data_IF_649252080920
#
_entry.id   IF_649252080920
#
_cell.length_a   1.000
_cell.length_b   1.000
_cell.length_c   1.000
_cell.angle_alpha   90.00
_cell.angle_beta   90.00
_cell.angle_gamma   90.00
#
_symmetry.space_group_name_H-M   'P 1'
#
loop_
_entity.id
_entity.type
_entity.pdbx_description
1 polymer ?
#
# COMPACT_ATOMS: atom_id res chain seq x y z
N UNK A 1 -2.68 -7.77 -17.13
CA UNK A 1 -3.68 -7.51 -15.92
C UNK A 1 -2.88 -7.45 -14.80
N UNK A 2 -3.47 -6.56 -13.50
CA UNK A 2 -2.73 -6.82 -12.26
C UNK A 2 -3.19 -7.94 -11.43
N UNK A 3 -2.27 -8.42 -10.82
CA UNK A 3 -2.43 -9.61 -9.83
C UNK A 3 -2.51 -10.02 -9.23
N UNK A 4 -1.22 -9.49 -8.33
CA UNK A 4 -0.58 -9.82 -6.80
C UNK A 4 0.08 -8.25 -6.41
N UNK A 5 0.43 -7.95 -5.07
CA UNK A 5 0.75 -6.54 -4.41
C UNK A 5 1.86 -7.30 -3.92
N UNK A 6 3.28 -6.92 -4.39
CA UNK A 6 4.58 -7.33 -3.76
C UNK A 6 4.34 -6.37 -2.65
N UNK A 7 4.35 -5.32 -2.84
CA UNK A 7 4.56 -4.24 -1.45
C UNK A 7 3.32 -4.29 -0.58
N UNK A 8 3.65 -3.83 0.57
CA UNK A 8 2.54 -4.01 2.13
C UNK A 8 3.03 -2.91 2.62
N UNK A 9 2.05 -3.45 4.11
CA UNK A 9 2.40 -3.15 5.56
C UNK A 9 3.95 -3.63 5.62
N UNK A 10 4.91 -2.40 6.30
CA UNK A 10 6.29 -3.34 7.07
C UNK A 10 5.64 -4.03 8.02
N UNK A 11 6.84 -4.69 8.17
CA UNK A 11 7.08 -5.93 9.16
C UNK A 11 8.23 -6.01 9.31
N UNK A 12 8.33 -6.88 10.45
CA UNK A 12 9.85 -7.37 11.22
C UNK A 12 9.98 -8.89 10.22
N UNK A 13 10.40 -9.32 10.90
CA UNK A 13 10.87 -10.97 10.77
C UNK A 13 10.03 -11.79 11.55
N UNK A 14 9.46 -11.00 12.56
CA UNK A 14 8.17 -11.83 13.01
C UNK A 14 6.70 -11.22 13.14
N UNK A 15 6.97 -10.94 12.05
CA UNK A 15 5.67 -10.06 11.49
C UNK A 15 4.86 -9.10 12.44
N UNK A 16 5.23 -8.50 13.35
CA UNK A 16 5.18 -7.70 14.09
C UNK A 16 5.17 -6.01 13.07
N UNK A 17 4.02 -5.36 13.08
CA UNK A 17 4.88 -4.02 12.67
C UNK A 17 5.38 -2.97 13.58
N UNK A 18 5.46 -1.78 13.21
CA UNK A 18 6.25 -0.69 14.39
C UNK A 18 4.77 -0.37 14.83
N UNK A 19 3.32 -0.66 15.33
CA UNK A 19 2.64 -0.66 16.46
C UNK A 19 2.57 -2.05 17.12
N UNK A 20 3.14 -1.66 18.32
CA UNK A 20 3.51 -2.95 19.25
C UNK A 20 1.97 -3.60 19.50
N UNK A 21 1.69 -5.03 19.19
CA UNK A 21 0.76 -5.72 19.45
C UNK A 21 0.06 -5.95 17.93
N UNK A 22 0.42 -5.20 16.80
CA UNK A 22 -0.28 -4.98 15.58
C UNK A 22 0.63 -6.25 14.50
N UNK A 23 0.27 -7.00 13.93
CA UNK A 23 0.49 -8.14 13.02
C UNK A 23 -0.15 -8.48 11.71
N UNK A 24 1.08 -8.42 10.41
CA UNK A 24 0.31 -8.18 9.03
C UNK A 24 1.04 -9.80 8.56
N UNK A 25 0.28 -10.27 7.78
CA UNK A 25 0.87 -11.43 6.89
C UNK A 25 0.07 -11.43 5.50
N UNK A 26 0.78 -12.27 4.93
CA UNK A 26 0.03 -12.35 4.23
C UNK A 26 0.31 -11.40 2.56
N UNK A 27 -0.73 -11.66 1.44
CA UNK A 27 -0.51 -10.00 0.58
C UNK A 27 -0.60 -8.86 1.25
N UNK A 28 -0.66 -8.35 2.58
CA UNK A 28 -1.10 -7.71 3.39
C UNK A 28 -0.09 -7.42 3.65
N UNK A 29 1.40 -7.99 3.76
CA UNK A 29 2.55 -7.21 4.22
C UNK A 29 3.52 -7.27 3.14
N UNK A 30 4.86 -6.99 2.96
CA UNK A 30 5.85 -6.45 2.00
C UNK A 30 6.69 -7.83 1.89
N UNK A 31 7.39 -8.39 2.85
CA UNK A 31 8.43 -9.13 3.20
C UNK A 31 8.95 -10.46 2.47
N UNK A 32 8.63 -11.60 1.35
CA UNK A 32 9.05 -12.57 1.26
C UNK A 32 8.94 -12.42 -0.95
N UNK A 33 8.62 -11.52 -0.85
CA UNK A 33 8.65 -11.77 -2.69
C UNK A 33 9.10 -10.69 -3.12
N UNK A 34 10.10 -9.47 -2.62
CA UNK A 34 10.98 -8.60 -3.43
C UNK A 34 9.81 -7.42 -4.48
N UNK A 35 10.83 -7.57 -5.52
CA UNK A 35 10.62 -7.07 -6.97
C UNK A 35 9.20 -7.69 -7.63
N UNK A 36 9.47 -8.99 -7.49
CA UNK A 36 8.82 -10.22 -8.35
C UNK A 36 8.52 -11.33 -7.94
N UNK A 37 7.63 -11.38 -7.51
CA UNK A 37 6.73 -12.74 -6.64
C UNK A 37 6.79 -13.77 -7.80
N UNK A 38 7.23 -15.28 -7.27
CA UNK A 38 7.40 -16.39 -8.28
C UNK A 38 6.21 -16.77 -8.28
N UNK A 39 5.66 -17.88 -9.24
CA UNK A 39 4.67 -18.46 -9.56
C UNK A 39 4.15 -19.19 -8.25
N UNK A 40 3.14 -19.37 -7.56
CA UNK A 40 2.39 -20.48 -6.48
C UNK A 40 2.77 -19.96 -4.89
N UNK A 41 3.67 -19.19 -5.37
CA UNK A 41 4.53 -18.80 -3.62
C UNK A 41 3.16 -17.69 -3.01
N UNK A 42 2.52 -16.86 -2.87
CA UNK A 42 1.60 -16.22 -2.19
C UNK A 42 0.52 -17.06 -0.96
N UNK A 43 0.37 -18.17 -1.88
CA UNK A 43 -0.42 -19.08 -0.69
C UNK A 43 0.49 -19.95 -0.12
N UNK A 44 1.96 -20.02 -0.27
CA UNK A 44 2.99 -20.56 0.71
C UNK A 44 3.66 -19.59 1.65
N UNK A 45 3.35 -18.39 1.41
CA UNK A 45 3.89 -17.25 2.70
C UNK A 45 2.60 -17.43 3.16
N UNK A 46 0.80 -17.04 3.00
CA UNK A 46 0.05 -17.18 3.99
C UNK A 46 -0.02 -18.26 4.47
N UNK A 47 0.73 -19.55 4.29
CA UNK A 47 0.83 -20.72 4.96
C UNK A 47 1.73 -20.26 6.42
N UNK A 48 2.79 -20.16 5.72
CA UNK A 48 4.09 -19.98 6.31
C UNK A 48 4.19 -18.89 7.41
N UNK A 49 3.24 -17.89 7.36
CA UNK A 49 2.94 -16.62 8.45
C UNK A 49 2.06 -17.40 9.16
N UNK A 50 1.27 -17.83 8.90
CA UNK A 50 -0.12 -18.40 9.60
C UNK A 50 0.45 -19.08 10.55
N UNK A 51 1.10 -20.31 9.88
CA UNK A 51 1.10 -21.67 10.57
C UNK A 51 2.42 -21.69 11.24
N UNK A 52 3.51 -21.01 10.91
CA UNK A 52 5.26 -21.13 11.39
C UNK A 52 5.67 -20.31 12.39
N UNK A 53 5.02 -18.76 11.63
CA UNK A 53 5.47 -18.04 12.40
C UNK A 53 4.66 -17.13 13.34
N UNK A 54 3.33 -17.03 13.06
CA UNK A 54 2.03 -16.33 14.06
C UNK A 54 2.45 -16.77 15.43
N UNK A 55 2.11 -18.46 15.35
CA UNK A 55 1.72 -19.51 16.71
C UNK A 55 3.30 -18.54 17.95
N UNK A 56 4.11 -19.02 17.66
CA UNK A 56 5.48 -18.16 18.18
C UNK A 56 5.68 -16.49 18.79
N UNK A 57 4.80 -16.01 17.76
CA UNK A 57 4.82 -14.38 17.67
C UNK A 57 3.84 -14.30 18.75
N UNK A 58 2.79 -14.40 18.31
CA UNK A 58 1.49 -14.11 19.04
C UNK A 58 1.95 -14.50 20.69
N UNK A 59 1.96 -16.12 20.90
CA UNK A 59 2.24 -16.70 22.34
C UNK A 59 3.15 -15.37 22.92
N UNK A 60 4.53 -15.34 22.43
CA UNK A 60 5.43 -14.37 23.04
C UNK A 60 4.80 -12.99 23.45
N UNK A 61 4.52 -12.62 22.36
CA UNK A 61 4.11 -11.14 22.58
C UNK A 61 2.62 -11.29 24.05
N UNK A 62 2.19 -12.09 23.46
CA UNK A 62 0.32 -12.14 24.89
C UNK A 62 1.23 -12.93 26.09
N UNK A 63 2.40 -13.80 25.73
CA UNK A 63 3.15 -13.97 27.30
C UNK A 63 3.24 -12.75 28.73
N UNK A 64 3.55 -11.86 27.83
CA UNK A 64 3.61 -10.43 28.62
C UNK A 64 2.25 -9.62 28.87
N UNK A 65 1.61 -10.24 28.55
CA UNK A 65 0.28 -9.34 28.58
C UNK A 65 -0.92 -9.82 29.37
N UNK A 66 -0.50 -11.38 30.22
CA UNK A 66 -1.08 -11.82 30.67
C UNK A 66 -2.57 -11.30 31.82
N UNK A 67 -1.63 -10.28 32.26
CA UNK A 67 -2.10 -9.55 33.47
C UNK A 67 -2.67 -8.54 32.93
N UNK A 68 -2.52 -8.75 32.33
CA UNK A 68 -3.07 -6.77 31.21
C UNK A 68 -4.87 -6.77 31.32
N UNK A 69 -5.55 -5.73 32.27
CA UNK A 69 -7.02 -6.07 31.91
C UNK A 69 -7.80 -5.89 30.74
N UNK A 70 -8.84 -6.46 30.45
CA UNK A 70 -9.32 -5.81 29.23
C UNK A 70 -9.57 -4.45 29.49
N UNK A 71 -9.23 -3.38 28.34
CA UNK A 71 -9.33 -2.14 28.10
C UNK A 71 -10.47 -1.80 28.01
N UNK A 72 -11.50 -0.69 28.65
CA UNK A 72 -12.54 -0.43 28.32
C UNK A 72 -12.71 0.91 27.21
N UNK A 73 -13.97 0.39 26.33
CA UNK A 73 -14.60 1.35 25.26
C UNK A 73 -14.57 3.17 26.02
N UNK A 74 -14.24 3.20 26.95
CA UNK A 74 -14.54 4.92 27.82
C UNK A 74 -12.63 5.37 27.63
N UNK A 75 -12.37 4.59 27.42
CA UNK A 75 -11.14 4.98 27.11
C UNK A 75 -10.48 6.58 26.26
N UNK A 76 -9.69 7.53 26.79
CA UNK A 76 -9.99 8.30 25.84
C UNK A 76 -9.55 8.26 24.62
N UNK A 77 -8.45 7.19 24.38
CA UNK A 77 -7.88 6.48 22.46
C UNK A 77 -8.84 5.88 22.44
N UNK A 78 -9.96 5.23 22.91
CA UNK A 78 -10.98 4.54 22.33
C UNK A 78 -11.85 5.44 21.47
N UNK A 79 -12.00 6.50 22.04
CA UNK A 79 -13.23 7.24 22.09
C UNK A 79 -13.00 8.19 20.99
N UNK A 80 -11.29 8.68 21.21
CA UNK A 80 -10.68 9.37 19.75
C UNK A 80 -10.93 8.96 18.97
N UNK A 81 -10.42 7.46 18.46
CA UNK A 81 -10.64 6.78 17.47
C UNK A 81 -12.19 6.49 17.07
N UNK A 82 -13.34 6.45 17.71
CA UNK A 82 -14.23 6.04 17.33
C UNK A 82 -15.08 7.36 16.75
N UNK A 83 -14.93 8.81 17.45
CA UNK A 83 -14.98 10.09 16.77
C UNK A 83 -14.50 10.20 15.28
N UNK A 84 -13.51 9.67 15.32
CA UNK A 84 -12.60 9.77 14.33
C UNK A 84 -13.31 8.96 12.77
N UNK A 85 -13.85 8.02 13.20
CA UNK A 85 -14.39 6.93 12.67
C UNK A 85 -16.05 7.35 11.88
N UNK A 86 -16.85 8.19 12.81
CA UNK A 86 -18.18 8.48 12.60
C UNK A 86 -17.62 9.90 12.03
N UNK A 87 -17.35 10.77 12.19
CA UNK A 87 -16.70 12.18 11.79
C UNK A 87 -16.55 11.52 10.10
N UNK A 88 -15.51 11.25 9.67
CA UNK A 88 -15.17 10.49 8.49
C UNK A 88 -16.50 10.04 7.62
N UNK A 89 -17.17 9.18 8.09
CA UNK A 89 -18.46 8.41 7.54
C UNK A 89 -19.17 9.86 7.48
N UNK A 90 -19.78 10.61 8.29
CA UNK A 90 -20.17 12.03 8.11
C UNK A 90 -20.30 12.80 7.27
N UNK A 91 -18.61 12.95 6.89
CA UNK A 91 -18.02 14.43 6.19
C UNK A 91 -18.31 13.35 4.75
N UNK A 92 -18.71 11.77 4.39
CA UNK A 92 -18.61 11.29 3.08
C UNK A 92 -20.12 11.84 2.72
N UNK A 93 -20.91 11.53 4.15
CA UNK A 93 -22.30 11.41 4.02
C UNK A 93 -23.24 12.54 3.39
N UNK A 94 -22.46 13.68 4.14
CA UNK A 94 -22.91 15.41 4.10
C UNK A 94 -22.43 15.64 2.59
N UNK A 95 -21.40 14.78 2.11
CA UNK A 95 -21.09 15.73 0.74
C UNK A 95 -22.30 15.36 -0.18
N UNK A 96 -22.72 16.63 -1.58
CA UNK A 96 -23.91 16.42 -1.94
C UNK A 96 -23.53 17.07 -3.17
N UNK A 97 -22.35 16.19 -3.71
CA UNK A 97 -22.40 16.34 -5.08
C UNK A 97 -23.05 15.74 -6.14
N UNK A 98 -22.55 15.59 -7.49
CA UNK A 98 -23.15 15.26 -8.80
C UNK A 98 -22.65 13.96 -9.34
N UNK A 99 -21.42 13.13 -9.04
CA UNK A 99 -20.98 12.08 -9.51
C UNK A 99 -20.54 11.07 -8.31
N UNK A 100 -20.72 10.22 -9.37
CA UNK A 100 -21.07 9.00 -8.26
C UNK A 100 -19.88 8.12 -7.97
N UNK A 101 -20.00 7.48 -7.13
CA UNK A 101 -18.84 6.67 -6.19
C UNK A 101 -17.88 5.83 -7.68
N UNK A 102 -18.75 5.23 -8.31
CA UNK A 102 -18.48 4.31 -9.52
C UNK A 102 -17.47 5.23 -10.34
N UNK A 103 -17.68 6.58 -10.71
CA UNK A 103 -17.41 7.68 -11.55
C UNK A 103 -16.02 7.52 -11.31
N UNK A 104 -15.67 8.07 -9.74
CA UNK A 104 -14.86 8.80 -9.38
C UNK A 104 -13.44 7.14 -9.56
N UNK A 105 -13.94 6.02 -8.90
CA UNK A 105 -13.47 4.63 -9.14
C UNK A 105 -12.90 4.04 -10.51
N UNK A 106 -13.50 4.55 -11.37
CA UNK A 106 -13.77 4.05 -12.96
C UNK A 106 -12.00 5.12 -12.86
N UNK A 107 -12.13 6.26 -13.11
CA UNK A 107 -11.51 7.39 -13.57
C UNK A 107 -10.52 7.16 -12.83
N UNK A 108 -9.98 7.13 -11.12
CA UNK A 108 -8.86 6.78 -10.57
C UNK A 108 -8.09 5.10 -11.11
N UNK A 109 -8.95 4.05 -11.61
CA UNK A 109 -8.57 3.31 -11.86
C UNK A 109 -7.79 3.31 -13.60
N UNK A 110 -8.77 3.83 -14.15
CA UNK A 110 -8.18 4.37 -15.24
C UNK A 110 -6.82 4.97 -15.51
N UNK A 111 -6.73 6.13 -14.57
CA UNK A 111 -5.48 6.36 -14.36
C UNK A 111 -4.36 6.28 -13.82
N UNK A 112 -4.07 5.12 -12.95
CA UNK A 112 -3.42 3.94 -12.71
C UNK A 112 -3.12 3.64 -13.24
N UNK A 113 -4.03 3.18 -14.41
CA UNK A 113 -3.27 1.80 -15.27
C UNK A 113 -2.72 2.67 -16.21
N UNK A 114 -3.06 3.97 -16.64
CA UNK A 114 -1.84 4.44 -17.53
C UNK A 114 -0.72 5.16 -17.52
N UNK A 115 -0.61 5.61 -15.77
CA UNK A 115 0.50 6.51 -16.02
C UNK A 115 1.56 5.53 -14.75
N UNK A 116 0.77 4.58 -13.82
CA UNK A 116 1.19 3.24 -12.75
C UNK A 116 1.46 2.07 -13.35
N UNK A 117 0.82 1.90 -14.38
CA UNK A 117 1.23 0.44 -14.89
C UNK A 117 1.87 -0.14 -15.45
N UNK A 118 2.87 -1.26 -16.36
CA UNK A 118 3.57 -1.81 -16.62
C UNK A 118 4.95 -1.10 -16.68
N UNK A 119 4.62 -0.40 -17.57
CA UNK A 119 5.56 0.37 -17.92
C UNK A 119 5.76 2.10 -17.78
N UNK A 120 6.43 2.65 -16.85
CA UNK A 120 6.34 3.63 -16.20
C UNK A 120 7.49 5.06 -16.89
N UNK A 121 7.16 6.05 -16.99
CA UNK A 121 8.76 7.16 -16.89
C UNK A 121 8.08 8.61 -16.59
N UNK A 122 9.21 9.62 -16.23
CA UNK A 122 9.38 10.52 -15.04
C UNK A 122 7.86 11.36 -15.57
N UNK A 123 7.91 11.45 -16.57
CA UNK A 123 6.60 12.42 -16.87
C UNK A 123 5.39 12.17 -16.51
N UNK A 124 5.26 10.92 -16.65
CA UNK A 124 3.91 10.40 -16.85
C UNK A 124 3.20 10.08 -14.72
N UNK A 125 4.43 9.84 -14.42
CA UNK A 125 4.65 9.71 -12.43
C UNK A 125 4.88 11.22 -12.38
N UNK A 126 5.46 11.98 -12.20
CA UNK A 126 5.03 13.38 -12.24
C UNK A 126 3.35 13.62 -12.26
N UNK A 127 2.97 13.76 -13.50
CA UNK A 127 1.55 13.92 -13.74
C UNK A 127 0.58 13.30 -12.80
N UNK A 128 0.72 11.72 -12.68
CA UNK A 128 0.11 11.15 -11.84
C UNK A 128 0.02 11.53 -10.49
N UNK A 129 1.06 11.96 -9.89
CA UNK A 129 0.99 12.28 -8.11
C UNK A 129 -0.10 14.11 -8.29
N UNK A 130 0.02 14.74 -9.13
CA UNK A 130 -0.75 15.97 -9.26
C UNK A 130 -2.07 15.32 -9.58
N UNK A 131 -2.30 14.46 -10.09
CA UNK A 131 -3.86 13.92 -11.07
C UNK A 131 -4.55 13.40 -9.53
N UNK A 132 -3.68 12.86 -8.81
CA UNK A 132 -4.56 11.59 -7.27
C UNK A 132 -4.99 12.91 -6.23
N UNK A 133 -3.61 14.05 -6.46
CA UNK A 133 -3.97 15.13 -5.42
C UNK A 133 -5.40 15.96 -5.99
N UNK A 134 -5.40 16.38 -6.86
CA UNK A 134 -6.49 16.61 -7.60
C UNK A 134 -7.63 15.99 -7.67
N UNK A 135 -7.46 15.14 -7.92
CA UNK A 135 -8.58 13.75 -7.83
C UNK A 135 -9.24 13.59 -6.21
N UNK A 136 -7.86 13.74 -5.36
CA UNK A 136 -8.42 13.32 -4.01
C UNK A 136 -9.61 14.56 -3.69
N UNK A 137 -9.40 16.04 -3.92
CA UNK A 137 -9.89 17.12 -3.70
C UNK A 137 -11.13 17.15 -4.45
N UNK A 138 -11.35 16.80 -5.42
CA UNK A 138 -12.64 16.34 -6.01
C UNK A 138 -13.87 15.40 -5.48
N UNK A 139 -12.86 14.15 -5.55
CA UNK A 139 -14.07 13.43 -4.31
C UNK A 139 -14.22 13.74 -3.16
N UNK A 140 -13.81 14.79 -2.19
CA UNK A 140 -14.36 15.17 -0.78
C UNK A 140 -14.68 16.57 -1.22
N UNK A 141 -15.00 16.92 -2.81
CA UNK A 141 -16.20 18.07 -2.98
C UNK A 141 -17.21 17.30 -3.40
N UNK A 142 -17.14 16.65 -4.21
CA UNK A 142 -18.29 16.49 -5.37
C UNK A 142 -18.72 14.99 -5.25
N UNK A 143 -18.13 13.89 -4.26
CA UNK A 143 -18.63 12.30 -4.33
C UNK A 143 -20.44 12.69 -3.70
N UNK A 144 -21.34 11.96 -4.91
CA UNK A 144 -22.75 11.74 -4.13
C UNK A 144 -22.57 10.18 -4.03
N UNK A 145 -23.25 9.53 -2.31
CA UNK A 145 -23.31 8.61 -1.96
C UNK A 145 -25.13 8.50 -1.65
N UNK A 146 -25.83 7.40 -2.37
CA UNK A 146 -27.13 7.54 -1.84
C UNK A 146 -27.59 6.86 -0.95
N UNK A 147 -28.41 6.67 -0.28
CA UNK A 147 -28.81 5.78 1.03
C UNK A 147 -28.62 6.30 1.83
N UNK A 148 -28.71 6.08 3.39
CA UNK A 148 -28.83 6.32 4.70
C UNK A 148 -27.02 5.59 4.94
N UNK A 149 -26.48 6.25 5.90
CA UNK A 149 -25.27 5.90 6.40
C UNK A 149 -25.78 4.54 7.82
N UNK A 150 -26.81 4.51 8.29
CA UNK A 150 -27.13 3.48 9.37
C UNK A 150 -27.40 2.20 8.68
N UNK A 151 -28.19 2.26 7.48
CA UNK A 151 -28.45 1.08 6.71
C UNK A 151 -27.25 0.21 5.97
N UNK A 152 -27.80 -0.57 5.12
CA UNK A 152 -26.52 -2.08 4.52
C UNK A 152 -26.42 -0.99 2.89
N UNK A 153 -25.04 0.01 3.64
CA UNK A 153 -25.08 0.79 2.24
C UNK A 153 -23.93 0.33 1.51
N UNK A 154 -23.58 -0.17 -0.22
CA UNK A 154 -22.63 -1.00 -0.28
C UNK A 154 -21.89 0.24 -1.01
N UNK A 155 -22.14 1.41 -1.42
CA UNK A 155 -22.05 2.85 -2.10
C UNK A 155 -21.13 3.44 -1.26
N UNK A 156 -21.46 3.31 0.03
CA UNK A 156 -20.93 4.20 1.58
C UNK A 156 -19.40 3.09 1.94
N UNK A 157 -19.45 2.03 1.78
CA UNK A 157 -18.03 1.08 1.78
C UNK A 157 -17.27 1.23 0.77
N UNK A 158 -17.75 1.16 -0.82
CA UNK A 158 -17.04 1.51 -1.92
C UNK A 158 -16.29 3.05 -1.63
N UNK A 159 -17.11 3.99 -1.13
CA UNK A 159 -16.72 5.16 -1.14
C UNK A 159 -15.30 5.20 -0.62
N UNK A 160 -15.53 4.75 1.26
CA UNK A 160 -14.51 4.63 1.89
C UNK A 160 -13.06 4.20 1.12
N UNK A 161 -13.48 2.85 0.45
CA UNK A 161 -12.33 2.32 -0.29
C UNK A 161 -11.77 3.29 -1.70
N UNK A 162 -12.18 3.94 -2.10
CA UNK A 162 -11.84 4.39 -3.51
C UNK A 162 -11.14 5.96 -2.37
N UNK A 163 -11.71 6.22 -1.15
CA UNK A 163 -10.57 7.45 -1.01
C UNK A 163 -9.30 7.23 -0.58
N UNK A 164 -9.05 5.38 -0.20
CA UNK A 164 -8.09 4.89 0.34
C UNK A 164 -7.28 4.70 -1.15
N UNK A 165 -7.81 3.85 -2.15
CA UNK A 165 -7.31 3.96 -3.57
C UNK A 165 -6.26 4.98 -4.02
N UNK A 166 -7.06 6.35 -3.93
CA UNK A 166 -6.22 7.42 -4.29
C UNK A 166 -5.56 7.73 -3.56
N UNK A 167 -5.14 7.67 -2.46
CA UNK A 167 -4.19 7.94 -1.47
C UNK A 167 -3.05 7.08 -1.92
N UNK A 168 -3.75 5.62 -1.71
CA UNK A 168 -2.14 4.94 -1.69
C UNK A 168 -1.78 4.68 -3.67
N UNK A 169 -2.74 4.97 -4.34
CA UNK A 169 -2.27 5.61 -6.00
C UNK A 169 -0.95 6.56 -6.31
N UNK A 170 -1.49 7.75 -5.21
CA UNK A 170 -0.31 8.86 -4.84
C UNK A 170 0.70 8.26 -4.79
N UNK A 171 1.08 7.31 -3.46
CA UNK A 171 2.34 7.12 -2.75
C UNK A 171 2.47 5.99 -3.92
N UNK A 172 2.04 5.22 -4.72
CA UNK A 172 2.44 4.47 -5.23
C UNK A 172 3.11 5.12 -6.49
N UNK A 173 2.66 6.35 -7.16
CA UNK A 173 3.27 7.23 -8.09
C UNK A 173 4.55 7.92 -7.79
N UNK A 174 4.57 8.07 -6.35
CA UNK A 174 5.72 8.77 -5.65
C UNK A 174 7.04 8.15 -5.62
N UNK A 175 6.87 6.81 -4.98
CA UNK A 175 7.53 5.37 -4.94
C UNK A 175 8.46 5.05 -6.16
N UNK A 176 7.08 4.63 -7.40
CA UNK A 176 7.94 4.55 -8.61
C UNK A 176 8.58 5.96 -9.22
N UNK A 177 8.22 6.93 -8.65
CA UNK A 177 9.33 8.55 -9.55
C UNK A 177 10.12 8.21 -8.61
N UNK A 178 10.68 8.11 -7.57
CA UNK A 178 11.54 7.75 -6.53
C UNK A 178 12.60 7.09 -6.79
N UNK A 179 12.00 5.79 -7.37
CA UNK A 179 13.35 4.42 -7.65
C UNK A 179 13.54 4.39 -9.20
N UNK A 180 14.56 5.24 -9.48
CA UNK A 180 14.81 5.36 -10.80
C UNK A 180 15.82 4.61 -10.96
N UNK A 181 15.39 3.00 -11.47
CA UNK A 181 15.80 2.08 -11.95
C UNK A 181 15.04 1.12 -12.75
N UNK A 182 14.96 -0.28 -13.57
CA UNK A 182 14.49 -1.23 -13.61
C UNK A 182 14.18 -2.30 -12.58
N UNK A 183 13.34 -2.49 -11.78
CA UNK A 183 13.68 -4.46 -11.13
C UNK A 183 12.48 -4.84 -10.70
N UNK A 184 12.07 -6.10 -11.14
CA UNK A 184 11.06 -6.92 -10.89
C UNK A 184 10.00 -6.34 -11.81
N UNK A 185 8.82 -6.41 -11.33
CA UNK A 185 7.55 -5.98 -11.82
C UNK A 185 7.49 -3.88 -11.85
N UNK A 186 8.58 -3.53 -11.56
CA UNK A 186 9.14 -2.08 -11.42
C UNK A 186 9.98 -1.70 -12.50
N UNK A 187 9.12 -1.41 -13.94
CA UNK A 187 9.75 -1.05 -15.18
C UNK A 187 9.74 0.40 -15.53
N UNK A 188 10.89 1.05 -15.70
CA UNK A 188 11.05 2.69 -15.81
C UNK A 188 11.73 2.56 -17.35
N UNK A 189 10.69 3.46 -18.38
CA UNK A 189 11.30 3.35 -19.78
C UNK A 189 12.58 3.88 -20.10
N UNK A 190 13.28 4.97 -18.86
CA UNK A 190 14.33 5.41 -19.06
C UNK A 190 15.65 4.40 -18.83
N UNK A 191 15.22 3.48 -17.52
CA UNK A 191 16.23 2.48 -17.09
C UNK A 191 15.86 1.25 -17.60
N UNK A 192 16.13 0.99 -18.98
CA UNK A 192 16.26 -0.48 -19.55
C UNK A 192 17.45 -0.44 -20.41
N UNK A 193 17.71 -1.63 -20.97
CA UNK A 193 19.33 -2.54 -22.12
C UNK A 193 18.52 -1.85 -23.48
N UNK A 194 19.27 -1.57 -24.58
CA UNK A 194 18.91 -1.60 -26.14
C UNK A 194 18.09 -2.92 -26.10
N UNK A 195 18.04 -3.85 -25.84
CA UNK A 195 17.29 -4.99 -25.87
C UNK A 195 15.73 -4.93 -25.32
N UNK A 196 15.50 -3.96 -24.46
CA UNK A 196 14.70 -3.79 -23.51
C UNK A 196 14.63 -4.44 -22.77
N UNK A 197 15.45 -4.80 -22.03
CA UNK A 197 15.60 -5.73 -20.32
C UNK A 197 15.66 -4.98 -19.72
N UNK A 198 15.08 -5.22 -18.28
CA UNK A 198 15.03 -4.04 -16.77
C UNK A 198 16.96 -3.55 -16.39
N UNK A 199 16.87 -2.75 -16.41
CA UNK A 199 18.59 -2.37 -15.75
C UNK A 199 18.32 -1.82 -14.17
N UNK A 200 18.78 -3.20 -13.42
CA UNK A 200 18.85 -2.93 -12.47
C UNK A 200 20.11 -2.01 -11.74
N UNK A 201 20.04 -0.92 -10.80
CA UNK A 201 20.76 -0.35 -9.91
C UNK A 201 21.21 -0.56 -8.83
N UNK A 202 22.17 -1.73 -8.59
CA UNK A 202 22.64 -2.03 -7.54
C UNK A 202 23.12 -1.18 -6.45
N UNK A 203 24.02 0.20 -7.20
CA UNK A 203 24.42 1.02 -6.40
C UNK A 203 23.74 1.77 -5.53
N UNK A 204 22.46 2.62 -5.94
CA UNK A 204 21.88 3.06 -5.25
C UNK A 204 20.49 2.76 -4.69
N UNK A 205 19.84 1.42 -5.41
CA UNK A 205 18.55 1.15 -5.39
C UNK A 205 18.35 -0.67 -4.35
N UNK A 206 19.94 -0.79 -4.00
CA UNK A 206 19.55 -1.86 -2.62
C UNK A 206 18.89 -1.74 -1.61
N UNK A 207 17.83 -1.41 -1.55
CA UNK A 207 16.80 -1.36 0.11
C UNK A 207 15.54 -1.19 -0.51
N UNK A 208 14.57 -1.94 0.89
CA UNK A 208 13.02 -1.72 0.70
C UNK A 208 12.55 0.01 0.83
N UNK A 209 11.98 0.29 0.32
CA UNK A 209 11.35 1.76 0.48
C UNK A 209 10.36 1.44 0.97
N UNK A 210 10.61 1.93 2.75
CA UNK A 210 9.28 1.91 3.48
C UNK A 210 8.59 3.48 3.88
N UNK A 211 7.95 3.72 3.30
CA UNK A 211 6.97 4.94 3.32
C UNK A 211 6.15 5.54 4.11
N UNK A 212 6.68 6.66 5.45
CA UNK A 212 5.60 6.44 6.81
C UNK A 212 4.75 8.08 6.06
N UNK A 213 3.64 7.60 6.70
CA UNK A 213 2.52 8.65 6.46
C UNK A 213 2.82 9.94 7.45
N UNK A 214 2.65 11.18 6.93
CA UNK A 214 2.78 11.85 7.83
C UNK A 214 1.61 12.88 8.25
N UNK A 215 0.33 12.58 7.73
CA UNK A 215 -0.78 12.91 7.36
C UNK A 215 -1.14 13.65 6.16
N UNK A 216 -2.26 14.29 5.69
CA UNK A 216 -3.20 14.13 4.28
C UNK A 216 -2.55 15.39 3.17
N UNK A 217 -1.75 16.08 4.07
CA UNK A 217 -1.51 17.44 3.40
C UNK A 217 0.66 17.23 3.38
N UNK A 218 1.02 16.32 4.04
CA UNK A 218 2.34 16.34 4.49
C UNK A 218 2.97 15.23 3.12
N UNK A 219 3.91 15.47 2.85
CA UNK A 219 4.98 14.64 2.07
C UNK A 219 4.67 13.07 2.88
N UNK A 220 5.02 12.25 2.38
CA UNK A 220 5.20 11.10 3.24
C UNK A 220 6.97 11.06 3.39
N UNK A 221 7.48 10.48 4.33
CA UNK A 221 8.95 10.15 4.77
C UNK A 221 9.02 9.17 4.13
N UNK A 222 10.62 9.12 3.41
CA UNK A 222 11.28 7.48 2.78
C UNK A 222 12.13 7.11 3.46
N UNK A 223 11.96 5.74 4.48
CA UNK A 223 12.87 5.28 5.29
C UNK A 223 13.80 4.34 4.70
N UNK A 224 14.65 3.80 4.09
CA UNK A 224 15.13 3.04 3.25
C UNK A 224 15.95 1.48 4.43
N UNK A 225 15.41 0.66 4.42
CA UNK A 225 16.05 -0.75 5.09
C UNK A 225 16.75 -1.10 4.28
N UNK A 226 18.13 -1.10 4.05
CA UNK A 226 19.88 -2.07 3.44
C UNK A 226 18.98 -3.22 3.24
N UNK A 227 18.98 -3.67 1.47
CA UNK A 227 19.10 -5.19 1.60
C UNK A 227 20.23 -5.53 1.71
N UNK A 228 21.13 -6.57 2.31
CA UNK A 228 21.90 -7.24 2.81
C UNK A 228 21.72 -8.86 2.04
N UNK A 229 22.54 -8.94 1.20
CA UNK A 229 22.55 -10.74 1.00
C UNK A 229 24.00 -11.24 1.38
N UNK A 230 23.79 -12.31 2.37
CA UNK A 230 24.36 -13.17 2.62
C UNK A 230 25.34 -14.61 2.24
N UNK A 231 24.13 -14.79 1.91
CA UNK A 231 24.00 -16.52 1.60
C UNK A 231 24.36 -16.24 -0.07
N UNK A 232 23.93 -15.34 -1.00
CA UNK A 232 23.72 -15.12 -2.63
C UNK A 232 24.41 -13.78 -2.70
N UNK A 233 25.11 -14.38 -4.14
CA UNK A 233 26.18 -13.19 -4.77
C UNK A 233 25.04 -12.54 -5.54
N UNK A 234 24.28 -11.25 -5.41
CA UNK A 234 23.54 -10.56 -6.61
C UNK A 234 24.18 -10.46 -7.96
N UNK A 235 23.23 -11.03 -8.77
CA UNK A 235 23.54 -11.50 -10.04
C UNK A 235 22.87 -10.41 -11.18
N UNK A 236 22.67 -10.34 -12.20
CA UNK A 236 21.71 -10.14 -13.00
C UNK A 236 20.93 -11.03 -13.56
N UNK A 237 19.55 -10.68 -13.26
CA UNK A 237 17.96 -11.64 -13.70
C UNK A 237 18.05 -11.36 -15.43
N UNK A 238 18.59 -12.22 -16.38
CA UNK A 238 17.80 -12.64 -17.69
C UNK A 238 17.02 -13.40 -17.93
N UNK A 239 15.78 -13.33 -18.22
CA UNK A 239 14.88 -14.18 -18.52
C UNK A 239 15.13 -15.10 -20.56
N UNK A 240 15.57 -13.96 -21.36
CA UNK A 240 15.65 -13.96 -22.45
C UNK A 240 16.94 -15.41 -22.53
N UNK A 241 16.69 -16.79 -22.81
CA UNK A 241 17.97 -17.72 -23.10
C UNK A 241 18.62 -17.23 -24.29
#
# INVERSE_FOLDING_TARGET
AIHYTMGGTWVDYELTTTIPGLFVIGEANFSDHGANRLGASALMQGLADGYFILPYTIQNYLADEILTPRLSVDLPEFIEAEEAVISRIDRLMNIRGDESVDSFHKKFGLKLWETVGMARNKEDLNKSIEDFRQMREDFWKNIRIPGDKNDLNPELEKAGRVADFIEIGELMARDALNREESCGGHFREEFQSEEGEALRNDGDYMYVAVWEYKGKDKAPVLHKEPLKYEDIKVQTRNYKK
#
